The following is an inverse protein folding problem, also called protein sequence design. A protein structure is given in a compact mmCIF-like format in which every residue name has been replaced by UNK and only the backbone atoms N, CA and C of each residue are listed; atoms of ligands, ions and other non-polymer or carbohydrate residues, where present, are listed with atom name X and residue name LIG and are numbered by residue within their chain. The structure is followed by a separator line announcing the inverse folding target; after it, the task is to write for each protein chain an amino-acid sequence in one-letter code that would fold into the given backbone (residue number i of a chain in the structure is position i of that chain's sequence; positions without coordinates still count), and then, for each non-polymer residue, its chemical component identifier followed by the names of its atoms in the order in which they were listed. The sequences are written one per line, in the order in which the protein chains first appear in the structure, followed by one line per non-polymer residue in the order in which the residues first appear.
data_IF_744635632249
#
_entry.id   IF_744635632249
#
_cell.length_a   1.000
_cell.length_b   1.000
_cell.length_c   1.000
_cell.angle_alpha   90.00
_cell.angle_beta   90.00
_cell.angle_gamma   90.00
#
_symmetry.space_group_name_H-M   'P 1'
#
loop_
_entity.id
_entity.type
_entity.pdbx_description
1 polymer ?
#
# COMPACT_ATOMS: atom_id res chain seq x y z
N UNK A 1 -7.51 19.58 23.07
CA UNK A 1 -6.82 20.38 22.40
C UNK A 1 -6.16 19.38 20.82
N UNK A 2 -5.48 18.31 21.33
CA UNK A 2 -4.65 17.81 20.21
C UNK A 2 -5.52 17.42 19.30
N UNK A 3 -7.15 17.00 19.05
CA UNK A 3 -7.76 16.18 18.52
C UNK A 3 -8.63 17.38 17.63
N UNK A 4 -8.64 18.94 17.72
CA UNK A 4 -9.02 19.34 17.10
C UNK A 4 -8.30 19.98 16.08
N UNK A 5 -6.73 19.75 16.48
CA UNK A 5 -5.64 20.32 15.40
C UNK A 5 -5.18 19.03 14.01
N UNK A 6 -5.65 17.75 14.61
CA UNK A 6 -5.63 16.98 13.66
C UNK A 6 -6.53 16.94 12.76
N UNK A 7 -8.16 17.37 12.91
CA UNK A 7 -9.17 17.99 12.03
C UNK A 7 -8.75 18.80 11.17
N UNK A 8 -8.13 20.19 11.48
CA UNK A 8 -7.72 21.34 11.29
C UNK A 8 -6.86 21.00 10.35
N UNK A 9 -6.06 20.19 10.17
CA UNK A 9 -4.46 19.47 9.50
C UNK A 9 -5.65 18.77 8.43
N UNK A 10 -6.43 17.84 8.72
CA UNK A 10 -6.68 16.93 7.49
C UNK A 10 -7.22 18.05 5.89
N UNK A 11 -8.63 18.98 7.22
CA UNK A 11 -9.48 20.33 6.30
C UNK A 11 -8.53 20.64 5.69
N UNK A 12 -7.15 20.83 5.70
CA UNK A 12 -6.10 21.96 5.27
C UNK A 12 -5.66 20.90 3.84
N UNK A 13 -5.18 20.21 4.16
CA UNK A 13 -5.02 18.80 3.09
C UNK A 13 -5.91 18.31 2.16
N UNK A 14 -7.25 18.17 2.65
CA UNK A 14 -8.20 18.36 2.09
C UNK A 14 -8.72 19.70 0.80
N UNK A 15 -8.39 20.38 1.36
CA UNK A 15 -8.89 22.15 0.64
C UNK A 15 -7.25 22.57 -0.24
N UNK A 16 -6.25 22.24 0.08
CA UNK A 16 -4.92 22.44 -0.63
C UNK A 16 -5.24 20.75 -2.29
N UNK A 17 -6.01 20.05 -1.67
CA UNK A 17 -5.78 19.16 -3.05
C UNK A 17 -7.09 19.77 -3.75
N UNK A 18 -7.67 20.70 -3.52
CA UNK A 18 -9.07 21.08 -4.82
C UNK A 18 -8.46 22.03 -5.19
N UNK A 19 -7.27 22.88 -4.78
CA UNK A 19 -6.20 24.22 -5.53
C UNK A 19 -5.48 23.55 -6.23
N UNK A 20 -5.07 22.18 -6.74
CA UNK A 20 -4.44 21.55 -7.68
C UNK A 20 -5.55 21.90 -9.26
N UNK A 21 -6.08 22.31 -9.04
CA UNK A 21 -6.81 22.62 -10.52
C UNK A 21 -6.30 23.84 -10.91
N UNK A 22 -4.94 24.52 -10.72
CA UNK A 22 -4.35 25.35 -11.66
C UNK A 22 -3.87 25.02 -12.40
N UNK A 23 -3.69 23.83 -12.82
CA UNK A 23 -2.63 23.37 -13.79
C UNK A 23 -3.67 23.19 -15.29
N UNK A 24 -3.53 23.90 -16.02
CA UNK A 24 -3.92 24.09 -17.84
C UNK A 24 -4.80 23.40 -17.87
N UNK A 25 -6.01 23.81 -18.84
CA UNK A 25 -6.84 22.41 -19.18
C UNK A 25 -5.94 21.18 -19.94
N UNK A 26 -5.07 22.07 -20.97
CA UNK A 26 -3.98 21.29 -21.77
C UNK A 26 -3.29 20.28 -21.13
N UNK A 27 -3.12 20.44 -19.72
CA UNK A 27 -1.58 19.62 -18.89
C UNK A 27 -2.50 18.73 -17.62
N UNK A 28 -4.31 19.36 -17.63
CA UNK A 28 -4.66 18.34 -16.86
C UNK A 28 -5.42 16.93 -17.38
N UNK A 29 -4.96 17.02 -19.25
CA UNK A 29 -5.38 15.76 -19.55
C UNK A 29 -4.27 14.86 -19.94
N UNK A 30 -2.69 15.51 -19.41
CA UNK A 30 -1.29 14.60 -19.75
C UNK A 30 -1.07 14.04 -18.68
N UNK A 31 -0.96 14.55 -17.35
CA UNK A 31 -0.95 14.20 -16.14
C UNK A 31 -2.11 13.83 -15.18
N UNK A 32 -1.98 12.66 -14.78
CA UNK A 32 -2.29 12.25 -13.23
C UNK A 32 -2.04 12.53 -12.30
N UNK A 33 -2.71 13.03 -11.37
CA UNK A 33 -2.06 12.42 -9.88
C UNK A 33 -3.18 11.96 -8.83
N UNK A 34 -2.87 11.35 -8.45
CA UNK A 34 -3.66 10.34 -7.57
C UNK A 34 -3.16 9.53 -5.93
N UNK A 35 -4.26 9.26 -5.33
CA UNK A 35 -3.84 8.45 -4.41
C UNK A 35 -4.91 7.54 -3.94
N UNK A 36 -4.39 6.32 -3.13
CA UNK A 36 -5.21 5.02 -3.39
C UNK A 36 -5.29 4.72 -1.92
N UNK A 37 -6.56 4.31 -1.07
CA UNK A 37 -6.41 3.95 0.34
C UNK A 37 -7.21 2.53 -0.16
N UNK A 38 -6.71 1.40 0.44
CA UNK A 38 -6.76 -0.02 0.20
C UNK A 38 -6.74 -0.96 1.71
N UNK A 39 -7.16 -2.12 1.47
CA UNK A 39 -6.94 -3.40 1.90
C UNK A 39 -6.09 -4.12 1.62
N UNK A 40 -5.25 -4.80 2.59
CA UNK A 40 -4.36 -5.97 2.02
C UNK A 40 -5.10 -6.69 2.42
N UNK A 41 -5.68 -8.14 1.53
CA UNK A 41 -6.00 -9.14 2.01
C UNK A 41 -5.30 -10.64 1.94
N UNK A 42 -5.07 -11.02 3.03
CA UNK A 42 -3.84 -12.41 2.13
C UNK A 42 -4.79 -13.33 1.98
N UNK A 43 -4.15 -13.78 0.64
CA UNK A 43 -4.67 -15.45 -0.05
C UNK A 43 -3.80 -16.36 0.30
N UNK A 44 -2.80 -15.86 0.72
CA UNK A 44 -1.56 -17.33 1.02
C UNK A 44 -2.19 -18.48 1.95
N UNK A 45 -1.24 -19.77 2.01
CA UNK A 45 -1.58 -20.37 3.22
C UNK A 45 -1.02 -19.60 4.67
N UNK A 46 -1.99 -19.54 5.54
CA UNK A 46 -1.21 -19.36 6.76
C UNK A 46 -0.35 -20.22 7.43
N UNK A 47 0.80 -19.68 8.02
CA UNK A 47 2.15 -20.35 8.67
C UNK A 47 1.39 -20.90 9.92
N UNK A 48 1.61 -21.99 10.44
CA UNK A 48 0.49 -22.55 11.60
C UNK A 48 0.50 -21.37 12.90
N UNK A 49 1.37 -20.71 13.16
CA UNK A 49 1.23 -19.52 13.81
C UNK A 49 0.90 -17.83 13.09
N UNK A 50 0.59 -17.84 12.04
CA UNK A 50 1.18 -16.73 11.37
C UNK A 50 -0.43 -16.46 10.76
N UNK A 51 -0.96 -15.48 11.20
CA UNK A 51 -2.64 -14.96 10.69
C UNK A 51 -2.58 -13.02 10.81
N UNK A 52 -2.57 -13.02 9.72
CA UNK A 52 -3.26 -11.65 9.38
C UNK A 52 -4.61 -11.12 9.77
N UNK A 53 -4.57 -9.67 10.25
CA UNK A 53 -6.05 -8.60 10.60
C UNK A 53 -6.85 -8.80 9.23
N UNK A 54 -8.03 -9.09 9.24
CA UNK A 54 -8.96 -9.47 8.16
C UNK A 54 -8.67 -7.43 7.05
N UNK A 55 -8.38 -6.77 7.81
CA UNK A 55 -8.44 -5.14 7.33
C UNK A 55 -6.63 -4.89 7.45
N UNK A 56 -5.94 -4.86 6.46
CA UNK A 56 -4.76 -4.52 6.69
C UNK A 56 -4.40 -3.12 5.94
N UNK A 57 -4.55 -1.91 6.68
CA UNK A 57 -4.57 -0.77 5.94
C UNK A 57 -2.81 -0.21 4.44
N UNK A 58 -3.53 -0.02 3.38
CA UNK A 58 -2.62 0.18 2.48
C UNK A 58 -3.15 2.05 2.23
N UNK A 59 -2.06 2.23 1.60
CA UNK A 59 -2.03 3.76 0.44
C UNK A 59 -1.39 3.30 -0.42
N UNK A 60 -1.33 4.21 -1.78
CA UNK A 60 -0.72 4.71 -2.53
C UNK A 60 -0.98 6.06 -2.93
N UNK A 61 -0.20 6.64 -3.42
CA UNK A 61 0.29 8.06 -4.18
C UNK A 61 1.29 8.00 -5.44
N UNK A 62 0.82 8.17 -6.39
CA UNK A 62 1.43 8.35 -7.71
C UNK A 62 1.01 9.44 -8.64
N UNK A 63 1.99 9.50 -9.54
CA UNK A 63 1.86 10.49 -10.69
C UNK A 63 1.82 9.84 -12.18
N UNK A 64 0.98 10.04 -13.16
CA UNK A 64 1.51 9.34 -14.42
C UNK A 64 0.99 10.32 -15.91
N UNK A 65 1.79 9.73 -16.64
CA UNK A 65 1.75 10.65 -17.85
C UNK A 65 0.43 9.96 -18.77
N UNK A 66 -0.43 10.33 -19.54
CA UNK A 66 -1.08 9.91 -20.23
C UNK A 66 -0.91 10.42 -21.51
N UNK A 67 -1.43 9.55 -22.26
CA UNK A 67 -1.24 9.22 -23.68
C UNK A 67 -2.56 9.14 -24.36
N UNK A 68 -3.51 9.97 -25.05
CA UNK A 68 -4.62 9.59 -25.56
C UNK A 68 -4.38 9.36 -27.43
N UNK A 69 -4.93 8.17 -27.53
CA UNK A 69 -5.24 7.32 -28.74
C UNK A 69 -5.67 8.29 -29.27
N UNK A 70 -5.39 8.54 -30.58
CA UNK A 70 -5.90 9.45 -31.95
C UNK A 70 -6.99 9.16 -31.93
N UNK A 71 -7.71 10.35 -32.11
CA UNK A 71 -9.71 10.57 -32.07
C UNK A 71 -10.29 9.16 -31.45
N UNK A 72 -9.74 9.01 -30.01
CA UNK A 72 -10.50 8.43 -29.12
C UNK A 72 -10.78 8.75 -27.40
N UNK A 73 -11.41 8.99 -26.71
CA UNK A 73 -11.63 9.04 -25.11
C UNK A 73 -10.69 7.82 -24.57
N UNK A 74 -10.22 6.81 -25.21
CA UNK A 74 -9.55 5.96 -24.29
C UNK A 74 -7.67 6.51 -24.27
N UNK A 75 -7.40 6.02 -23.11
CA UNK A 75 -5.46 6.73 -22.63
C UNK A 75 -4.49 5.25 -22.25
N UNK A 76 -3.67 5.40 -22.92
CA UNK A 76 -2.67 5.04 -22.28
C UNK A 76 -2.24 5.71 -21.07
N UNK A 77 -1.08 5.16 -20.05
CA UNK A 77 -0.84 5.75 -19.19
C UNK A 77 0.47 5.21 -18.35
N UNK A 78 1.66 5.97 -18.36
CA UNK A 78 3.13 5.19 -17.52
C UNK A 78 3.17 6.54 -16.39
N UNK A 79 3.89 5.85 -15.29
CA UNK A 79 3.62 6.84 -14.03
C UNK A 79 5.03 6.73 -12.78
N UNK A 80 4.91 6.91 -11.61
CA UNK A 80 5.78 6.38 -10.90
C UNK A 80 4.89 6.91 -9.97
N UNK A 81 5.05 5.99 -8.80
CA UNK A 81 4.25 5.71 -7.58
C UNK A 81 5.11 5.28 -6.27
N UNK A 82 4.50 5.38 -4.84
CA UNK A 82 4.71 4.67 -4.31
C UNK A 82 3.73 4.27 -3.16
N UNK A 83 3.82 2.80 -2.95
CA UNK A 83 3.20 2.32 -2.59
C UNK A 83 3.25 1.56 -0.52
N UNK A 84 2.25 2.20 0.47
CA UNK A 84 2.62 1.28 1.60
C UNK A 84 1.65 0.51 2.05
N UNK A 85 2.25 -0.91 1.95
CA UNK A 85 1.91 -1.93 2.84
C UNK A 85 1.63 -1.72 4.71
N UNK A 86 0.71 -2.10 4.89
CA UNK A 86 1.26 -2.28 6.89
C UNK A 86 0.30 -3.67 6.95
N UNK A 87 1.01 -4.56 6.99
CA UNK A 87 0.60 -5.95 7.21
C UNK A 87 0.63 -6.09 9.09
N UNK A 88 -1.04 -6.47 9.81
CA UNK A 88 -0.80 -6.67 10.74
C UNK A 88 -1.74 -8.18 11.41
N UNK A 89 -0.20 -8.14 12.28
CA UNK A 89 -0.26 -9.33 12.69
C UNK A 89 -0.73 -10.07 13.96
N UNK A 90 -1.65 -10.94 14.02
CA UNK A 90 -2.44 -11.60 15.22
C UNK A 90 -1.67 -12.88 16.01
N UNK A 91 -1.43 -12.68 16.96
CA UNK A 91 -0.61 -13.59 18.17
C UNK A 91 0.53 -13.87 18.17
N UNK A 92 0.89 -13.04 16.82
CA UNK A 92 2.79 -13.00 16.31
C UNK A 92 3.25 -11.94 16.23
N UNK A 93 4.99 -11.98 16.35
CA UNK A 93 5.39 -10.77 16.10
C UNK A 93 7.26 -11.29 15.31
N UNK A 94 7.75 -10.38 14.99
CA UNK A 94 8.66 -10.34 14.51
C UNK A 94 9.96 -10.69 15.07
N UNK A 95 10.27 -11.61 15.59
CA UNK A 95 11.77 -11.78 16.38
C UNK A 95 12.84 -11.34 15.88
N UNK A 96 13.19 -11.87 14.57
CA UNK A 96 14.58 -11.92 14.07
C UNK A 96 14.38 -11.48 12.33
N UNK A 97 14.76 -10.21 12.44
CA UNK A 97 14.58 -9.11 11.36
C UNK A 97 15.54 -9.80 10.30
N UNK A 98 16.90 -10.05 10.76
CA UNK A 98 18.19 -9.93 10.23
C UNK A 98 19.16 -11.34 10.06
N UNK A 99 17.63 -12.59 10.44
CA UNK A 99 18.54 -13.74 10.18
C UNK A 99 18.49 -13.92 8.68
N UNK A 100 19.26 -15.49 8.00
CA UNK A 100 18.92 -15.95 6.99
C UNK A 100 17.31 -16.43 7.08
N UNK A 101 16.82 -16.58 8.03
CA UNK A 101 15.58 -16.99 7.53
C UNK A 101 14.16 -15.97 8.76
N UNK A 102 13.58 -15.29 8.02
CA UNK A 102 12.57 -13.87 9.10
C UNK A 102 11.65 -15.60 9.86
N UNK A 103 12.01 -14.97 11.49
CA UNK A 103 11.63 -16.05 12.70
C UNK A 103 10.11 -14.95 13.09
N UNK A 104 9.08 -15.41 13.22
CA UNK A 104 7.91 -15.62 13.96
C UNK A 104 7.67 -15.97 15.02
N UNK A 105 7.56 -15.25 16.42
CA UNK A 105 7.22 -15.67 17.53
C UNK A 105 6.18 -15.53 18.06
N UNK A 106 5.54 -16.63 18.48
CA UNK A 106 4.10 -16.05 19.37
C UNK A 106 4.12 -14.89 20.38
N UNK A 107 2.66 -14.00 20.64
CA UNK A 107 2.47 -12.89 21.56
C UNK A 107 1.75 -13.70 22.20
N UNK A 108 2.72 -14.22 23.83
CA UNK A 108 1.94 -15.15 24.98
C UNK A 108 0.97 -13.87 25.81
N UNK A 109 1.80 -12.62 26.09
CA UNK A 109 1.17 -11.71 26.99
C UNK A 109 -0.10 -10.89 26.02
N UNK A 110 -0.19 -9.28 26.84
CA UNK A 110 -1.07 -8.08 26.38
C UNK A 110 -0.34 -7.75 25.01
N UNK A 111 -0.59 -7.31 23.92
CA UNK A 111 -0.21 -6.49 22.69
C UNK A 111 -1.10 -5.64 22.39
N UNK A 112 -0.95 -4.53 22.47
CA UNK A 112 -1.32 -3.35 21.42
C UNK A 112 -1.39 -3.47 20.39
N UNK A 113 -0.03 -3.49 19.37
CA UNK A 113 0.35 -3.92 18.49
C UNK A 113 0.94 -4.99 17.29
N UNK A 114 0.93 -5.80 16.63
CA UNK A 114 2.24 -6.03 16.06
C UNK A 114 2.08 -6.14 14.51
N UNK A 115 3.12 -5.47 13.75
CA UNK A 115 3.32 -5.25 12.61
C UNK A 115 4.46 -5.17 11.54
N UNK A 116 4.24 -5.40 10.53
CA UNK A 116 5.23 -5.25 9.65
C UNK A 116 4.86 -4.08 8.19
N UNK A 117 5.84 -3.49 8.08
CA UNK A 117 5.81 -2.29 6.81
C UNK A 117 6.24 -2.68 5.74
N UNK A 118 6.06 -2.74 4.39
CA UNK A 118 6.59 -2.54 3.13
C UNK A 118 6.09 -1.56 2.33
N UNK A 119 7.22 -1.12 1.97
CA UNK A 119 7.03 0.40 1.23
C UNK A 119 7.71 0.00 -0.37
N UNK A 120 7.19 0.40 -1.27
CA UNK A 120 7.65 0.38 -2.87
C UNK A 120 7.99 1.78 -3.36
N UNK A 121 8.42 1.52 -4.55
CA UNK A 121 8.38 3.04 -5.40
C UNK A 121 8.01 1.85 -6.56
N UNK A 122 7.05 2.52 -7.02
CA UNK A 122 5.79 1.87 -8.57
C UNK A 122 6.54 2.43 -9.69
N UNK A 123 6.27 1.90 -10.65
CA UNK A 123 5.77 2.02 -11.48
C UNK A 123 5.03 1.27 -12.60
N UNK A 124 3.88 2.03 -12.27
CA UNK A 124 2.42 1.77 -12.96
C UNK A 124 2.56 2.02 -14.60
N UNK A 125 1.81 1.09 -14.78
CA UNK A 125 1.30 1.54 -16.28
C UNK A 125 -0.48 0.77 -16.70
N UNK A 126 -1.01 1.25 -17.54
CA UNK A 126 -2.49 1.30 -17.09
C UNK A 126 -3.07 1.90 -18.77
N UNK A 127 -3.84 0.98 -18.83
CA UNK A 127 -4.59 1.31 -20.04
C UNK A 127 -6.38 2.08 -19.90
N UNK A 128 -6.68 2.63 -20.39
CA UNK A 128 -8.10 3.13 -19.58
C UNK A 128 -9.15 2.98 -20.74
N UNK A 129 -10.00 2.82 -20.74
CA UNK A 129 -11.10 2.91 -21.61
C UNK A 129 -12.63 3.87 -20.93
N UNK A 130 -12.86 4.58 -21.54
CA UNK A 130 -13.70 5.93 -21.32
C UNK A 130 -14.83 5.31 -21.69
N UNK A 131 -16.11 5.06 -21.14
CA UNK A 131 -17.66 4.66 -21.81
C UNK A 131 -18.70 5.57 -21.13
N UNK A 132 -18.92 6.36 -22.01
CA UNK A 132 -20.28 7.01 -22.55
C UNK A 132 -19.89 8.73 -21.39
N UNK A 133 -18.85 9.30 -21.58
CA UNK A 133 -18.03 10.15 -20.57
C UNK A 133 -18.49 10.17 -18.78
N UNK A 134 -19.30 9.18 -18.53
CA UNK A 134 -19.29 9.12 -17.31
C UNK A 134 -18.65 7.68 -15.80
N UNK A 135 -18.37 6.78 -17.20
CA UNK A 135 -17.40 5.43 -16.79
C UNK A 135 -16.19 5.55 -17.61
N UNK A 136 -15.33 5.31 -16.65
CA UNK A 136 -13.86 5.08 -16.95
C UNK A 136 -13.55 3.00 -16.37
N UNK A 137 -12.96 2.39 -17.04
CA UNK A 137 -12.50 1.16 -16.80
C UNK A 137 -11.04 1.68 -17.10
N UNK A 138 -10.08 1.18 -16.18
CA UNK A 138 -8.75 0.89 -16.29
C UNK A 138 -8.11 -0.19 -15.85
N UNK A 139 -7.67 -0.91 -16.58
CA UNK A 139 -6.57 -2.56 -16.48
C UNK A 139 -4.96 -1.99 -16.72
N UNK A 140 -4.14 -2.63 -15.59
CA UNK A 140 -2.53 -2.47 -15.90
C UNK A 140 -1.44 -2.92 -15.31
N UNK A 141 -0.77 -3.05 -15.57
CA UNK A 141 0.56 -3.80 -14.59
C UNK A 141 1.19 -2.57 -13.84
N UNK A 142 2.12 -3.16 -12.70
CA UNK A 142 2.60 -1.87 -11.82
C UNK A 142 3.62 -2.89 -11.42
N UNK A 143 4.92 -2.64 -11.41
CA UNK A 143 6.49 -3.69 -11.05
C UNK A 143 6.63 -2.06 -10.39
N UNK A 144 6.99 -2.92 -8.61
CA UNK A 144 7.39 -2.25 -7.71
C UNK A 144 8.73 -2.78 -7.37
N UNK A 145 9.59 -1.97 -6.48
CA UNK A 145 10.94 -2.21 -5.78
C UNK A 145 10.73 -1.65 -4.72
N UNK A 146 11.48 -2.52 -3.80
CA UNK A 146 11.24 -2.47 -2.39
C UNK A 146 12.14 -1.01 -2.14
N UNK A 147 11.31 0.17 -1.34
CA UNK A 147 12.33 0.89 -0.93
C UNK A 147 12.76 1.05 0.51
N UNK A 148 11.76 0.12 1.43
CA UNK A 148 11.75 -0.06 2.88
C UNK A 148 11.28 -1.21 3.10
N UNK A 149 11.22 -2.01 4.52
CA UNK A 149 10.71 -2.54 5.42
C UNK A 149 10.83 -2.53 7.10
N UNK A 150 10.07 -2.33 7.77
CA UNK A 150 10.52 -2.04 8.86
C UNK A 150 9.45 -2.98 9.86
N UNK A 151 9.23 -3.42 11.16
CA UNK A 151 8.55 -3.86 12.31
C UNK A 151 8.26 -3.16 12.95
N UNK A 152 7.37 -2.95 13.84
CA UNK A 152 6.93 -2.52 15.10
C UNK A 152 6.44 -3.61 15.62
N UNK A 153 5.97 -3.67 16.84
CA UNK A 153 5.66 -4.68 18.16
C UNK A 153 5.55 -3.61 19.27
N UNK A 154 4.29 -3.67 20.00
CA UNK A 154 3.89 -3.16 21.30
C UNK A 154 2.80 -3.67 21.87
N UNK A 155 3.96 -4.02 23.46
CA UNK A 155 3.15 -5.23 23.88
C UNK A 155 4.16 -5.58 25.07
N UNK A 156 3.37 -6.48 25.89
CA UNK A 156 4.91 -7.33 26.98
C UNK A 156 5.20 -8.24 25.97
N UNK A 157 6.90 -8.42 26.59
CA UNK A 157 7.47 -9.59 26.33
C UNK A 157 7.77 -10.50 27.31
N UNK A 158 7.89 -10.46 28.37
CA UNK A 158 7.83 -10.93 29.96
C UNK A 158 6.60 -10.71 30.49
N UNK A 159 6.48 -11.53 31.40
CA UNK A 159 5.23 -11.58 32.50
C UNK A 159 5.75 -10.61 33.87
N UNK A 160 5.84 -8.86 33.28
CA UNK A 160 6.40 -7.91 33.97
C UNK A 160 5.37 -6.76 34.23
N UNK A 161 4.20 -6.67 33.56
CA UNK A 161 3.03 -5.86 33.21
C UNK A 161 3.82 -4.32 32.51
N UNK A 162 5.04 -4.72 31.75
CA UNK A 162 5.56 -3.42 31.03
C UNK A 162 5.28 -3.22 29.68
N UNK A 163 5.49 -2.38 29.02
CA UNK A 163 4.72 -1.84 27.55
C UNK A 163 6.64 -2.06 26.90
N UNK A 164 6.98 -3.43 26.08
CA UNK A 164 7.99 -2.75 25.39
C UNK A 164 7.67 -2.35 24.28
N UNK A 165 8.42 -1.33 23.57
CA UNK A 165 8.10 -1.24 21.97
C UNK A 165 9.59 -1.11 21.06
N UNK A 166 9.45 -2.82 20.63
CA UNK A 166 10.46 -2.92 19.51
C UNK A 166 10.14 -2.34 18.16
N UNK A 167 11.35 -2.32 17.30
CA UNK A 167 10.95 -1.73 16.11
C UNK A 167 12.43 -2.14 15.93
N UNK A 168 12.20 -2.53 14.70
CA UNK A 168 13.33 -3.32 13.52
C UNK A 168 13.53 -2.52 12.62
N UNK A 169 14.04 -1.36 11.94
CA UNK A 169 13.81 -0.61 10.71
C UNK A 169 14.46 -0.91 9.51
N UNK A 170 15.00 -2.04 9.53
CA UNK A 170 14.88 -2.79 7.78
C UNK A 170 14.60 -4.29 8.26
N UNK A 171 13.99 -5.75 7.57
CA UNK A 171 13.72 -6.53 7.36
C UNK A 171 14.35 -7.47 6.15
N UNK A 172 15.19 -8.42 6.25
CA UNK A 172 16.14 -8.78 4.83
C UNK A 172 15.26 -9.49 4.11
N UNK A 173 14.55 -9.96 4.82
CA UNK A 173 13.62 -11.18 3.36
C UNK A 173 12.58 -10.43 2.82
N UNK A 174 12.27 -9.66 2.61
CA UNK A 174 11.08 -8.84 1.96
C UNK A 174 11.71 -9.35 0.78
N UNK A 175 10.29 -9.39 -0.27
CA UNK A 175 10.67 -9.56 -1.58
C UNK A 175 11.35 -7.77 -2.67
N UNK A 176 12.14 -7.95 -3.02
CA UNK A 176 12.34 -6.59 -3.79
C UNK A 176 11.91 -5.80 -4.78
N UNK A 177 11.26 -7.25 -5.50
CA UNK A 177 10.43 -6.98 -6.63
C UNK A 177 9.25 -7.21 -6.34
N UNK A 178 8.51 -6.50 -6.68
CA UNK A 178 6.91 -6.98 -6.87
C UNK A 178 6.22 -6.75 -8.30
N UNK A 179 5.12 -7.37 -8.68
CA UNK A 179 4.66 -7.76 -9.94
C UNK A 179 3.21 -7.73 -9.54
N UNK A 180 2.83 -7.16 -10.16
CA UNK A 180 0.86 -6.84 -9.76
C UNK A 180 0.07 -6.06 -11.34
N UNK A 181 -0.56 -7.14 -11.60
CA UNK A 181 -2.22 -6.59 -12.46
C UNK A 181 -2.79 -6.27 -11.18
N UNK A 182 -3.39 -4.38 -11.87
CA UNK A 182 -3.74 -3.40 -11.20
C UNK A 182 -5.49 -3.12 -12.40
N UNK A 183 -6.46 -3.32 -11.90
CA UNK A 183 -7.65 -2.57 -12.12
C UNK A 183 -8.19 -1.65 -11.43
N UNK A 184 -8.73 -0.63 -12.31
CA UNK A 184 -9.80 0.54 -11.88
C UNK A 184 -10.95 0.65 -12.36
N UNK A 185 -12.24 0.95 -11.84
CA UNK A 185 -13.71 1.33 -12.26
C UNK A 185 -13.73 2.90 -11.36
N UNK A 186 -13.73 3.66 -12.82
CA UNK A 186 -14.42 5.23 -12.30
C UNK A 186 -15.64 5.37 -12.86
N UNK A 187 -16.52 6.15 -11.78
CA UNK A 187 -17.91 6.52 -11.77
C UNK A 187 -18.28 8.45 -11.37
N UNK A 188 -18.14 8.78 -11.93
CA UNK A 188 -17.75 10.26 -11.89
C UNK A 188 -16.67 10.39 -10.98
N UNK A 189 -16.94 10.92 -9.47
CA UNK A 189 -16.35 11.02 -8.23
C UNK A 189 -15.79 10.07 -7.76
N UNK A 190 -16.54 8.82 -7.98
CA UNK A 190 -15.98 7.39 -7.34
C UNK A 190 -15.16 6.56 -7.99
N UNK A 191 -13.96 6.51 -6.84
CA UNK A 191 -13.07 5.29 -7.90
C UNK A 191 -12.56 4.12 -7.16
N UNK A 192 -12.62 3.06 -7.84
CA UNK A 192 -12.67 1.65 -7.01
C UNK A 192 -11.39 1.21 -8.02
N UNK A 193 -10.79 0.46 -6.59
CA UNK A 193 -9.47 0.15 -7.13
C UNK A 193 -8.83 -1.11 -6.12
N UNK A 194 -8.23 -2.07 -7.58
CA UNK A 194 -8.14 -3.48 -7.09
C UNK A 194 -6.73 -3.78 -7.28
N UNK A 195 -5.64 -4.54 -6.68
CA UNK A 195 -4.53 -4.73 -7.04
C UNK A 195 -4.28 -6.49 -6.72
N UNK A 196 -3.66 -6.90 -7.53
CA UNK A 196 -3.25 -8.23 -7.23
C UNK A 196 -1.65 -8.70 -7.48
N UNK A 197 -1.47 -8.89 -6.76
CA UNK A 197 0.04 -9.21 -7.07
C UNK A 197 0.43 -10.56 -7.06
N UNK A 198 1.57 -10.97 -8.01
CA UNK A 198 1.93 -12.38 -8.06
C UNK A 198 2.98 -12.80 -7.40
N UNK A 199 3.99 -11.86 -6.86
CA UNK A 199 4.90 -11.99 -6.28
C UNK A 199 4.42 -11.70 -4.49
N UNK A 200 5.09 -13.11 -3.56
CA UNK A 200 5.44 -12.77 -2.39
C UNK A 200 5.33 -11.56 -1.76
N UNK A 201 5.27 -11.21 -0.07
CA UNK A 201 5.67 -10.47 0.70
C UNK A 201 7.19 -10.86 0.58
N UNK A 202 7.61 -12.18 1.33
CA UNK A 202 9.05 -12.44 1.85
C UNK A 202 8.74 -13.65 0.58
N UNK A 203 10.95 -13.81 0.78
CA UNK A 203 11.71 -14.29 -0.56
C UNK A 203 10.79 -15.86 -0.15
N UNK A 204 10.53 -16.80 -1.41
CA UNK A 204 10.38 -17.54 -1.27
C UNK A 204 11.51 -18.53 -0.48
N UNK A 205 10.67 -19.12 0.84
CA UNK A 205 11.32 -20.31 2.13
C UNK A 205 12.00 -19.38 3.23
N UNK A 206 11.46 -18.22 2.90
CA UNK A 206 12.10 -17.35 3.80
C UNK A 206 11.50 -16.58 4.90
N UNK A 207 9.92 -16.73 4.72
CA UNK A 207 8.91 -16.06 4.94
C UNK A 207 7.73 -16.74 5.11
N UNK A 208 6.56 -16.31 6.21
CA UNK A 208 4.95 -16.83 5.52
C UNK A 208 4.42 -16.81 4.51
#
# INVERSE_FOLDING_TARGET
MKKTSLLLILLFVFTSLSQAQLISERTDKKVIIGADLFTDISTGKAYDNFNLRAINQGFSVYSMFNFQFDNSPHTASIGIGYTGHNFYMKGAYLAKPYDETTVFEDVVYDYKRSKINANYIDVPVEVSFRIKNKFKLSAGFKFGILAYGKSKYIGELYNDDVTYRVKYGKINNLEKYVYSVTFRAAYKSVHLFMSYPFTDTFKNGYGP
#
